data_IF_384518638309
#
_entry.id   IF_384518638309
#
_cell.length_a   1.000
_cell.length_b   1.000
_cell.length_c   1.000
_cell.angle_alpha   90.00
_cell.angle_beta   90.00
_cell.angle_gamma   90.00
#
_symmetry.space_group_name_H-M   'P 1'
#
loop_
_entity.id
_entity.type
_entity.pdbx_description
1 polymer ?
#
# COMPACT_ATOMS: atom_id res chain seq x y z
N UNK A 1 7.86 -6.91 -26.13
CA UNK A 1 6.80 -8.03 -26.26
C UNK A 1 5.77 -7.36 -25.11
N UNK A 2 6.11 -7.26 -24.07
CA UNK A 2 4.80 -6.51 -22.68
C UNK A 2 4.01 -5.44 -23.48
N UNK A 3 5.28 -4.29 -24.03
CA UNK A 3 5.27 -2.89 -24.30
C UNK A 3 3.99 -3.13 -25.62
N UNK A 4 4.47 -4.18 -26.51
CA UNK A 4 3.93 -4.35 -27.81
C UNK A 4 2.36 -4.78 -27.64
N UNK A 5 1.92 -5.39 -26.32
CA UNK A 5 0.43 -6.36 -26.10
C UNK A 5 -0.79 -4.77 -26.29
N UNK A 6 -1.73 -5.17 -26.36
CA UNK A 6 -3.14 -4.53 -26.69
C UNK A 6 -3.55 -4.65 -25.41
N UNK A 7 -3.78 -3.77 -24.33
CA UNK A 7 -4.50 -3.78 -23.19
C UNK A 7 -5.67 -4.24 -23.59
N UNK A 8 -6.39 -4.59 -24.24
CA UNK A 8 -7.81 -5.10 -24.80
C UNK A 8 -7.36 -6.47 -24.90
N UNK A 9 -6.10 -7.06 -25.30
CA UNK A 9 -6.20 -8.68 -25.47
C UNK A 9 -6.93 -9.88 -23.97
N UNK A 10 -7.65 -10.17 -24.86
CA UNK A 10 -8.54 -11.49 -23.60
C UNK A 10 -7.81 -12.01 -23.20
N UNK A 11 -6.62 -12.41 -23.34
CA UNK A 11 -5.50 -13.14 -22.71
C UNK A 11 -4.30 -12.33 -22.02
N UNK A 12 -4.28 -10.74 -21.39
CA UNK A 12 -3.60 -10.20 -21.00
C UNK A 12 -3.16 -10.55 -20.29
N UNK A 13 -4.37 -11.29 -19.11
CA UNK A 13 -3.62 -11.39 -17.49
C UNK A 13 -3.25 -13.36 -17.76
N UNK A 14 -3.28 -14.09 -18.28
CA UNK A 14 -2.95 -15.18 -18.91
C UNK A 14 -1.31 -15.15 -19.10
N UNK A 15 -0.82 -14.14 -19.84
CA UNK A 15 0.33 -13.97 -20.53
C UNK A 15 1.17 -13.39 -19.12
N UNK A 16 0.12 -12.40 -18.78
CA UNK A 16 1.12 -11.80 -17.50
C UNK A 16 1.45 -12.95 -16.25
N UNK A 17 0.24 -13.76 -16.06
CA UNK A 17 0.95 -14.76 -14.65
C UNK A 17 1.73 -16.07 -15.43
N UNK A 18 1.74 -16.03 -16.98
CA UNK A 18 2.83 -16.75 -17.55
C UNK A 18 3.85 -16.29 -17.37
N UNK A 19 4.14 -14.73 -17.68
CA UNK A 19 5.56 -14.36 -17.24
C UNK A 19 6.00 -13.68 -16.14
N UNK A 20 5.02 -14.08 -14.72
CA UNK A 20 5.34 -14.08 -13.36
C UNK A 20 5.94 -15.53 -12.94
N UNK A 21 4.92 -16.11 -13.20
CA UNK A 21 5.29 -17.32 -12.91
C UNK A 21 6.30 -18.44 -12.65
N UNK A 22 7.06 -17.82 -14.52
CA UNK A 22 8.06 -18.15 -15.25
C UNK A 22 9.62 -17.13 -14.10
N UNK A 23 9.38 -16.13 -14.11
CA UNK A 23 10.22 -15.26 -13.03
C UNK A 23 9.98 -15.62 -11.65
N UNK A 24 9.25 -16.56 -11.16
CA UNK A 24 9.10 -17.12 -9.64
C UNK A 24 9.73 -18.24 -9.82
N UNK A 25 9.51 -18.81 -10.38
CA UNK A 25 10.38 -20.44 -11.08
C UNK A 25 12.21 -19.91 -11.28
N UNK A 26 12.69 -18.75 -11.95
CA UNK A 26 13.68 -19.02 -12.50
C UNK A 26 14.66 -17.70 -11.65
N UNK A 27 13.62 -17.19 -10.40
CA UNK A 27 14.76 -16.05 -9.61
C UNK A 27 14.76 -16.56 -8.40
N UNK A 28 15.50 -15.19 -7.50
CA UNK A 28 15.20 -15.99 -5.98
C UNK A 28 13.87 -14.99 -5.31
N UNK A 29 13.55 -14.46 -6.45
CA UNK A 29 11.82 -13.64 -5.75
C UNK A 29 11.22 -14.56 -5.29
N UNK A 30 10.29 -14.32 -4.46
CA UNK A 30 9.26 -15.67 -4.26
C UNK A 30 8.22 -15.51 -5.20
N UNK A 31 7.28 -14.20 -5.32
CA UNK A 31 6.49 -13.34 -5.87
C UNK A 31 6.71 -12.91 -7.33
N UNK A 32 7.86 -12.88 -8.07
CA UNK A 32 8.06 -12.69 -9.06
C UNK A 32 9.27 -11.46 -9.69
N UNK A 33 9.97 -11.46 -10.77
CA UNK A 33 11.23 -10.29 -10.86
C UNK A 33 10.62 -8.79 -10.47
N UNK A 34 11.18 -8.02 -9.50
CA UNK A 34 10.34 -6.40 -9.19
C UNK A 34 10.64 -6.21 -10.73
N UNK A 35 11.76 -6.03 -11.88
CA UNK A 35 11.80 -4.75 -13.13
C UNK A 35 10.70 -5.78 -13.70
N UNK A 36 10.33 -7.16 -14.02
CA UNK A 36 9.17 -7.37 -14.77
C UNK A 36 7.45 -6.92 -13.80
N UNK A 37 8.03 -6.70 -12.69
CA UNK A 37 6.34 -6.19 -12.10
C UNK A 37 5.95 -5.02 -12.51
N UNK A 38 7.08 -3.87 -12.41
CA UNK A 38 7.23 -2.48 -12.83
C UNK A 38 6.66 -2.60 -14.46
N UNK A 39 7.22 -3.17 -15.36
CA UNK A 39 6.26 -3.08 -16.51
C UNK A 39 5.05 -3.79 -16.48
N UNK A 40 4.68 -4.80 -15.97
CA UNK A 40 3.75 -5.63 -15.73
C UNK A 40 2.52 -4.61 -15.28
N UNK A 41 2.86 -3.73 -14.38
CA UNK A 41 1.81 -2.69 -13.47
C UNK A 41 1.36 -1.61 -14.48
N UNK A 42 2.24 -1.43 -14.94
CA UNK A 42 1.67 -0.34 -15.83
C UNK A 42 0.72 -0.81 -17.38
N UNK A 43 1.35 -1.82 -17.41
CA UNK A 43 0.22 -2.62 -18.86
C UNK A 43 -1.07 -3.09 -18.17
N UNK A 44 -1.18 -3.23 -17.60
CA UNK A 44 -2.27 -3.51 -16.44
C UNK A 44 -3.09 -2.05 -16.56
N UNK A 45 -2.44 -1.09 -16.26
CA UNK A 45 -3.33 0.53 -15.90
C UNK A 45 -3.84 0.55 -16.86
N UNK A 46 -2.52 0.48 -17.98
CA UNK A 46 -3.39 0.94 -19.61
C UNK A 46 -4.87 -0.14 -19.73
N UNK A 47 -4.96 -0.84 -19.14
CA UNK A 47 -6.32 -1.69 -19.47
C UNK A 47 -7.34 -1.46 -18.26
N UNK A 48 -7.32 -0.26 -17.77
CA UNK A 48 -8.15 -0.38 -16.20
C UNK A 48 -8.59 -1.45 -15.74
N UNK A 49 -6.99 -2.25 -15.48
CA UNK A 49 -6.97 -3.09 -14.25
C UNK A 49 -6.64 -3.01 -12.77
N UNK A 50 -6.61 -1.81 -12.11
CA UNK A 50 -6.48 -0.81 -10.93
C UNK A 50 -6.10 -1.60 -10.39
N UNK A 51 -6.67 -2.61 -9.48
CA UNK A 51 -6.14 -3.53 -8.12
C UNK A 51 -5.08 -4.33 -8.99
N UNK A 52 -5.11 -5.01 -9.87
CA UNK A 52 -3.97 -5.68 -10.09
C UNK A 52 -3.06 -4.95 -10.67
N UNK A 53 -2.92 -3.73 -11.35
CA UNK A 53 -1.81 -2.96 -11.56
C UNK A 53 -1.38 -2.67 -10.33
N UNK A 54 -1.94 -2.22 -9.19
CA UNK A 54 -1.50 -1.88 -7.86
C UNK A 54 -0.56 -2.76 -7.05
N UNK A 55 -1.46 -3.96 -7.46
CA UNK A 55 -0.17 -5.36 -6.52
C UNK A 55 1.18 -5.84 -7.35
N UNK A 56 0.69 -5.63 -8.68
CA UNK A 56 2.56 -5.94 -8.98
C UNK A 56 3.33 -4.50 -9.13
N UNK A 57 2.59 -2.67 -8.96
CA UNK A 57 3.63 -1.91 -8.50
C UNK A 57 4.06 -2.13 -7.15
N UNK A 58 3.45 -2.47 -6.39
CA UNK A 58 3.64 -2.77 -4.63
C UNK A 58 5.03 -3.50 -4.87
N UNK A 59 5.00 -4.91 -5.24
CA UNK A 59 5.62 -5.82 -5.75
C UNK A 59 6.84 -5.45 -6.28
N UNK A 60 7.13 -4.48 -6.71
CA UNK A 60 8.19 -3.80 -8.00
C UNK A 60 9.32 -2.93 -7.48
N UNK A 61 10.01 -2.21 -8.60
CA UNK A 61 11.01 -1.31 -8.14
C UNK A 61 10.86 0.04 -7.35
N UNK A 62 11.91 0.80 -7.25
CA UNK A 62 11.23 2.42 -6.79
C UNK A 62 10.47 3.29 -8.07
N UNK A 63 10.51 2.88 -9.31
CA UNK A 63 9.59 3.71 -10.25
C UNK A 63 8.51 2.89 -10.16
N UNK A 64 8.28 1.95 -9.83
CA UNK A 64 6.54 1.42 -9.38
C UNK A 64 5.77 1.71 -7.90
N UNK A 65 7.18 1.96 -6.97
CA UNK A 65 6.23 3.05 -6.07
C UNK A 65 6.23 4.27 -6.45
N UNK A 66 6.28 4.99 -7.47
CA UNK A 66 6.20 6.13 -8.07
C UNK A 66 4.87 6.29 -8.71
N UNK A 67 5.21 5.18 -10.05
CA UNK A 67 4.14 4.56 -10.47
C UNK A 67 2.78 4.34 -9.60
N UNK A 68 2.46 4.01 -8.62
CA UNK A 68 1.72 3.56 -7.16
C UNK A 68 1.14 4.71 -6.59
N UNK A 69 2.53 5.25 -6.48
CA UNK A 69 1.32 6.90 -5.95
C UNK A 69 0.59 7.72 -7.50
N UNK A 70 0.91 7.58 -8.18
CA UNK A 70 0.49 8.27 -8.99
C UNK A 70 -1.17 7.83 -9.16
N UNK A 71 -0.87 6.44 -9.43
CA UNK A 71 -2.13 5.79 -9.97
C UNK A 71 -2.90 6.16 -8.71
N UNK A 72 -2.97 6.17 -7.43
CA UNK A 72 -3.40 6.39 -6.11
C UNK A 72 -4.05 7.59 -6.02
N UNK A 73 -3.13 8.67 -6.62
CA UNK A 73 -3.32 10.17 -6.44
C UNK A 73 -4.19 10.45 -7.78
N UNK A 74 -4.20 9.86 -9.12
CA UNK A 74 -4.89 10.23 -9.83
C UNK A 74 -6.00 9.97 -9.55
N UNK A 75 -6.23 8.24 -9.20
CA UNK A 75 -8.01 8.00 -8.97
C UNK A 75 -8.71 8.52 -7.58
N UNK A 76 -7.59 9.11 -6.46
CA UNK A 76 -8.10 10.12 -5.58
C UNK A 76 -8.78 11.23 -6.39
N UNK A 77 -8.08 11.89 -7.33
CA UNK A 77 -8.33 13.00 -8.05
C UNK A 77 -9.36 13.01 -9.22
N UNK A 78 -10.04 12.00 -9.82
CA UNK A 78 -11.28 11.27 -10.54
C UNK A 78 -12.51 11.61 -9.30
N UNK A 79 -12.44 11.07 -7.68
CA UNK A 79 -13.76 11.09 -7.52
C UNK A 79 -14.54 12.55 -7.10
N UNK A 80 -15.51 12.89 -7.38
CA UNK A 80 -16.84 14.27 -7.37
C UNK A 80 -16.44 14.24 -6.30
N UNK A 81 -17.02 14.14 -5.70
CA UNK A 81 -17.27 14.30 -3.99
C UNK A 81 -15.97 14.06 -3.20
N UNK A 82 -15.24 14.27 -2.56
CA UNK A 82 -14.23 14.34 -1.84
C UNK A 82 -14.71 14.69 0.01
N UNK A 83 -14.86 13.50 0.74
CA UNK A 83 -15.34 13.15 1.71
C UNK A 83 -13.65 13.17 2.88
N UNK A 84 -13.57 13.55 4.33
CA UNK A 84 -12.23 13.66 5.20
C UNK A 84 -12.00 11.81 5.06
N UNK A 85 -12.88 10.99 4.88
CA UNK A 85 -12.33 9.53 4.97
C UNK A 85 -11.91 8.84 2.98
N UNK A 86 -12.69 9.85 2.57
CA UNK A 86 -12.30 9.44 0.71
C UNK A 86 -10.52 9.98 0.65
N UNK A 87 -10.04 10.09 1.41
CA UNK A 87 -8.45 10.73 1.06
C UNK A 87 -7.76 9.37 1.79
N UNK A 88 -8.09 8.66 2.90
CA UNK A 88 -7.44 7.69 4.15
C UNK A 88 -7.76 6.54 3.26
N UNK A 89 -8.71 6.26 2.45
CA UNK A 89 -9.17 5.00 1.60
C UNK A 89 -7.76 5.17 0.62
N UNK A 90 -7.19 6.34 0.10
CA UNK A 90 -6.27 5.89 -0.58
C UNK A 90 -4.89 5.90 -0.23
N UNK A 91 -4.92 6.81 0.91
CA UNK A 91 -3.28 7.51 1.76
C UNK A 91 -3.12 5.77 2.20
N UNK A 92 -3.90 4.84 3.75
CA UNK A 92 -3.70 4.22 3.69
C UNK A 92 -3.04 2.21 3.21
N UNK A 93 -3.58 2.67 1.45
CA UNK A 93 -3.24 1.51 0.81
C UNK A 93 -1.46 1.68 0.63
N UNK A 94 -1.29 2.87 0.88
CA UNK A 94 0.41 2.87 0.58
C UNK A 94 1.29 2.58 2.06
N UNK A 95 0.53 2.89 3.55
CA UNK A 95 1.36 2.18 4.51
C UNK A 95 0.83 1.46 4.99
N UNK A 96 0.07 0.85 4.42
CA UNK A 96 -0.65 -0.70 4.43
C UNK A 96 0.35 -1.70 3.40
N UNK A 97 -0.11 -1.56 2.36
CA UNK A 97 0.68 -2.30 1.49
C UNK A 97 2.36 -2.43 1.40
N UNK A 98 2.85 -1.37 2.01
CA UNK A 98 4.60 -1.02 2.06
C UNK A 98 4.66 -1.65 3.29
N UNK A 99 3.85 -1.72 4.50
CA UNK A 99 4.04 -2.33 5.76
C UNK A 99 4.06 -4.12 5.33
N UNK A 100 2.96 -4.04 5.05
CA UNK A 100 2.73 -5.71 4.93
C UNK A 100 4.11 -6.27 4.69
N UNK A 101 4.76 -5.88 3.42
CA UNK A 101 6.04 -6.66 2.83
C UNK A 101 7.34 -5.80 3.22
N UNK A 102 7.50 -5.33 4.54
CA UNK A 102 8.29 -4.46 5.43
C UNK A 102 9.05 -3.48 5.03
N UNK A 103 8.92 -3.03 3.14
CA UNK A 103 9.63 -1.89 2.64
C UNK A 103 9.34 -0.56 2.96
N UNK A 104 9.83 -0.49 4.67
CA UNK A 104 9.58 0.70 5.38
C UNK A 104 10.20 2.21 4.70
N UNK A 105 10.94 1.85 3.61
CA UNK A 105 11.95 3.03 2.98
C UNK A 105 10.93 3.53 1.59
N UNK A 106 9.64 2.87 1.30
CA UNK A 106 8.84 3.03 0.55
C UNK A 106 8.10 3.29 1.05
N UNK A 107 7.22 3.02 2.18
CA UNK A 107 6.59 3.37 3.01
C UNK A 107 6.36 4.97 3.48
N UNK A 108 7.86 5.48 3.80
CA UNK A 108 7.76 6.73 3.97
C UNK A 108 8.02 7.23 3.28
N UNK A 109 8.71 7.41 2.01
CA UNK A 109 8.74 8.25 0.36
C UNK A 109 7.59 8.44 -0.17
N UNK A 110 6.53 7.35 -0.07
CA UNK A 110 5.21 7.31 -0.75
C UNK A 110 4.38 7.96 -0.17
N UNK A 111 4.92 8.34 1.21
CA UNK A 111 3.64 8.72 2.39
C UNK A 111 4.21 10.45 2.02
N UNK A 112 5.27 10.50 2.16
CA UNK A 112 5.74 12.45 1.99
C UNK A 112 4.94 12.70 0.23
N UNK A 113 5.69 11.65 -0.87
CA UNK A 113 5.41 12.48 -1.98
C UNK A 113 3.31 12.47 -2.18
N UNK A 114 2.64 11.52 -1.49
CA UNK A 114 1.09 11.50 -1.70
C UNK A 114 0.93 12.87 -0.24
N UNK A 115 1.83 13.00 0.56
CA UNK A 115 0.51 14.11 1.40
C UNK A 115 1.16 15.43 1.43
N UNK A 116 2.50 15.63 0.36
CA UNK A 116 2.51 17.12 -0.29
C UNK A 116 1.62 17.27 -1.21
N UNK A 117 1.61 16.40 -2.35
CA UNK A 117 0.28 16.48 -3.04
C UNK A 117 -1.32 17.27 -2.61
N UNK A 118 -1.17 16.01 -1.88
CA UNK A 118 -2.94 16.39 -0.84
C UNK A 118 -2.68 17.86 -0.55
N UNK A 119 -1.29 18.25 0.39
CA UNK A 119 -1.12 19.80 0.89
C UNK A 119 -1.77 21.02 -0.16
N UNK A 120 -1.04 19.85 -0.95
CA UNK A 120 -1.01 21.73 -2.27
C UNK A 120 -2.46 21.51 -3.40
N UNK A 121 -3.04 20.41 -3.37
CA UNK A 121 -4.15 20.72 -3.98
C UNK A 121 -5.22 21.15 -3.38
N UNK A 122 -5.43 20.68 -1.85
CA UNK A 122 -6.77 20.52 -0.77
C UNK A 122 -6.20 22.17 -0.06
N UNK A 123 -5.23 22.03 0.41
CA UNK A 123 -4.74 23.25 0.91
C UNK A 123 -5.49 23.17 2.82
N UNK A 124 -5.53 21.92 3.11
CA UNK A 124 -5.52 21.45 4.27
C UNK A 124 -4.82 22.29 5.46
N UNK A 125 -5.50 22.40 7.00
CA UNK A 125 -4.68 22.82 8.23
C UNK A 125 -4.13 21.80 8.44
N UNK A 126 -2.92 22.15 8.86
CA UNK A 126 -1.41 21.08 8.93
C UNK A 126 -0.54 22.31 9.81
N UNK A 127 0.19 21.33 10.23
CA UNK A 127 1.18 21.65 11.23
C UNK A 127 2.42 20.42 11.38
N UNK A 128 3.71 20.82 10.18
CA UNK A 128 4.66 19.61 10.76
C UNK A 128 5.89 19.73 11.93
N UNK A 129 5.03 18.34 12.97
CA UNK A 129 5.98 18.16 14.06
C UNK A 129 7.09 17.04 13.66
N UNK A 130 8.51 17.92 13.65
CA UNK A 130 9.73 16.91 13.88
C UNK A 130 9.88 16.71 15.57
N UNK A 131 10.18 15.33 15.89
CA UNK A 131 10.67 14.99 16.94
C UNK A 131 11.66 13.85 16.89
N UNK A 132 12.77 13.87 17.75
CA UNK A 132 13.73 12.83 17.75
C UNK A 132 13.85 12.25 15.79
N UNK A 133 13.99 13.20 14.83
CA UNK A 133 14.28 12.78 13.42
C UNK A 133 12.97 12.10 12.55
N UNK A 134 11.85 12.20 13.65
CA UNK A 134 10.71 11.61 12.58
C UNK A 134 9.86 13.45 12.37
N UNK A 135 9.68 13.16 11.31
CA UNK A 135 8.28 14.08 10.68
C UNK A 135 6.98 13.70 10.67
N UNK A 136 6.12 14.20 11.41
CA UNK A 136 4.30 13.76 11.09
C UNK A 136 4.25 14.96 10.72
N UNK A 137 3.19 15.20 9.61
CA UNK A 137 2.07 16.30 9.25
C UNK A 137 1.18 16.36 9.99
N UNK A 138 0.52 16.90 11.00
CA UNK A 138 -0.16 16.84 12.00
C UNK A 138 -1.65 17.74 11.18
N UNK A 139 -2.82 16.82 10.44
CA UNK A 139 -4.09 17.66 10.20
C UNK A 139 -5.00 17.94 11.14
N UNK A 140 -5.33 19.49 11.23
CA UNK A 140 -6.31 19.19 11.78
C UNK A 140 -7.79 18.50 11.90
N UNK A 141 -8.29 18.55 10.81
CA UNK A 141 -9.24 17.96 10.57
C UNK A 141 -9.34 16.55 9.77
N UNK A 142 -8.44 15.84 10.03
CA UNK A 142 -7.80 14.52 8.79
C UNK A 142 -7.17 13.43 9.87
N UNK A 143 -8.29 13.40 11.10
CA UNK A 143 -7.79 12.26 12.24
C UNK A 143 -6.98 10.93 11.58
N UNK A 144 -7.18 10.38 10.53
CA UNK A 144 -7.43 8.98 9.85
C UNK A 144 -5.83 9.24 9.29
N UNK A 145 -5.66 10.17 8.99
CA UNK A 145 -4.04 10.44 8.11
C UNK A 145 -3.20 10.87 9.06
N UNK A 146 -3.56 11.15 10.25
CA UNK A 146 -2.58 11.34 11.50
C UNK A 146 -2.37 10.19 12.25
N UNK A 147 -3.56 9.01 12.39
CA UNK A 147 -3.50 7.46 12.57
C UNK A 147 -2.00 6.98 11.91
N UNK A 148 -2.52 6.81 10.88
CA UNK A 148 -1.54 5.92 9.62
C UNK A 148 -0.40 6.60 9.62
N UNK A 149 -0.40 7.84 9.58
CA UNK A 149 1.60 8.01 9.97
C UNK A 149 1.99 7.87 11.54
N UNK A 150 1.26 7.77 12.31
CA UNK A 150 1.80 7.16 13.86
C UNK A 150 1.97 5.86 13.73
N UNK A 151 0.84 5.07 13.40
CA UNK A 151 1.55 3.91 12.68
C UNK A 151 2.63 3.41 11.90
N UNK A 152 2.83 4.06 11.15
CA UNK A 152 3.99 3.22 10.48
C UNK A 152 5.17 3.71 11.27
N UNK A 153 5.40 4.90 12.27
CA UNK A 153 6.36 4.94 12.94
C UNK A 153 6.43 4.24 14.07
N UNK A 154 5.19 4.02 14.47
CA UNK A 154 4.61 2.34 15.44
C UNK A 154 5.32 1.34 15.34
N UNK A 155 5.22 0.91 14.01
CA UNK A 155 5.70 -0.21 13.37
C UNK A 155 7.12 -0.19 13.44
N UNK A 156 8.15 0.43 13.24
CA UNK A 156 9.15 0.98 13.24
C UNK A 156 9.79 0.45 14.61
N UNK A 157 9.39 0.96 15.44
CA UNK A 157 9.76 0.80 17.14
C UNK A 157 9.74 -0.37 17.67
N UNK A 158 8.82 -1.11 16.96
CA UNK A 158 8.51 -2.47 17.55
C UNK A 158 7.99 -2.78 18.94
N UNK A 159 7.60 -1.58 19.47
CA UNK A 159 6.92 -1.40 21.16
C UNK A 159 5.56 -2.09 21.09
N UNK A 160 5.29 -2.86 21.56
CA UNK A 160 3.97 -3.33 21.75
C UNK A 160 2.87 -2.27 22.48
N UNK A 161 3.79 -1.51 23.24
CA UNK A 161 3.13 -0.63 24.65
C UNK A 161 2.22 0.61 23.35
N UNK A 162 3.43 1.06 22.70
CA UNK A 162 2.95 2.00 21.50
C UNK A 162 1.85 2.05 20.93
N UNK A 163 2.01 0.60 20.40
CA UNK A 163 0.86 -0.10 19.03
C UNK A 163 -0.73 0.00 20.07
N UNK A 164 -0.33 -0.38 21.11
CA UNK A 164 -1.59 -0.66 21.97
C UNK A 164 -2.54 0.95 22.26
N UNK A 165 -1.34 2.20 23.17
CA UNK A 165 -2.14 3.19 23.21
C UNK A 165 -2.32 3.60 22.14
N UNK A 166 -1.72 3.94 20.16
CA UNK A 166 -2.72 4.20 19.34
C UNK A 166 -3.73 3.55 19.19
N UNK A 167 -4.15 2.50 19.26
CA UNK A 167 -4.90 1.54 18.88
C UNK A 167 -6.01 2.14 19.90
N UNK A 168 -5.78 2.49 21.39
CA UNK A 168 -6.87 2.73 22.42
C UNK A 168 -7.12 4.38 21.99
N UNK A 169 -6.38 4.67 21.70
CA UNK A 169 -6.53 6.43 21.04
C UNK A 169 -7.51 6.42 20.64
N UNK A 170 -7.13 6.01 19.10
CA UNK A 170 -8.23 5.91 17.68
C UNK A 170 -8.65 4.51 17.63
N UNK A 171 -10.00 4.78 18.33
CA UNK A 171 -11.06 3.37 18.34
C UNK A 171 -11.65 3.34 17.07
N UNK A 172 -11.75 4.35 16.36
CA UNK A 172 -12.86 4.13 15.53
C UNK A 172 -12.23 3.24 14.03
N UNK A 173 -11.36 4.35 13.96
CA UNK A 173 -9.86 3.01 13.43
C UNK A 173 -9.55 2.04 13.57
N UNK A 174 -9.51 1.77 14.90
CA UNK A 174 -8.95 0.18 15.23
C UNK A 174 -9.64 -1.04 14.95
N UNK A 175 -11.31 -0.52 14.84
CA UNK A 175 -12.66 -0.93 14.19
C UNK A 175 -12.60 -1.14 12.57
N UNK A 176 -12.19 0.00 11.96
CA UNK A 176 -12.13 0.19 10.46
C UNK A 176 -11.13 -0.58 10.09
N UNK A 177 -9.56 -0.38 10.44
CA UNK A 177 -8.45 -1.39 10.29
C UNK A 177 -8.29 -2.61 10.93
N UNK A 178 -9.07 -3.27 11.57
CA UNK A 178 -9.03 -4.07 12.09
C UNK A 178 -8.30 -5.61 12.13
N UNK A 179 -8.51 -5.89 10.97
CA UNK A 179 -7.62 -7.15 9.80
C UNK A 179 -6.28 -6.58 9.89
N UNK A 180 -5.98 -5.88 9.44
CA UNK A 180 -4.72 -4.92 8.45
C UNK A 180 -4.45 -4.94 10.06
N UNK A 181 -4.23 -4.04 11.25
CA UNK A 181 -3.97 -4.33 12.32
C UNK A 181 -3.78 -5.28 13.22
N UNK A 182 -4.39 -6.16 13.06
CA UNK A 182 -4.00 -7.90 13.59
C UNK A 182 -3.02 -8.36 13.10
N UNK A 183 -2.83 -8.26 11.53
CA UNK A 183 -1.85 -8.67 10.76
C UNK A 183 -0.58 -7.78 11.46
N UNK A 184 0.00 -7.07 11.27
CA UNK A 184 0.93 -5.57 11.79
C UNK A 184 0.84 -5.92 13.04
N UNK A 185 0.36 -6.35 13.53
CA UNK A 185 0.64 -6.48 15.33
C UNK A 185 0.77 -7.56 15.54
N UNK A 186 1.11 -8.76 15.01
CA UNK A 186 1.70 -10.20 14.85
C UNK A 186 3.32 -10.18 13.69
N UNK A 187 3.50 -9.45 12.86
CA UNK A 187 4.72 -9.03 12.04
C UNK A 187 4.87 -8.17 12.85
N UNK A 188 5.35 -7.17 13.46
CA UNK A 188 5.76 -6.41 14.15
C UNK A 188 6.11 -6.21 15.41
N UNK A 189 4.62 -6.93 16.03
CA UNK A 189 5.06 -6.38 17.80
C UNK A 189 4.83 -8.13 18.28
N UNK A 190 4.55 -9.14 17.51
CA UNK A 190 4.53 -10.71 18.51
C UNK A 190 3.29 -10.75 18.95
N UNK A 191 2.24 -9.96 18.72
CA UNK A 191 1.11 -10.26 19.52
C UNK A 191 0.64 -11.57 18.49
N UNK A 192 0.24 -12.74 19.59
CA UNK A 192 -0.67 -13.52 18.75
C UNK A 192 -1.82 -13.10 18.88
N UNK A 193 -2.05 -13.38 17.03
CA UNK A 193 -3.50 -13.03 17.09
C UNK A 193 -4.65 -14.29 17.13
N UNK A 194 -5.93 -13.99 18.02
CA UNK A 194 -6.77 -15.18 17.93
C UNK A 194 -6.89 -16.42 16.87
N UNK A 195 -6.63 -16.07 15.45
CA UNK A 195 -6.97 -16.54 14.33
C UNK A 195 -6.10 -16.15 13.53
N UNK A 196 -5.05 -17.20 13.53
CA UNK A 196 -4.00 -16.71 12.62
C UNK A 196 -4.45 -16.36 10.47
N UNK A 197 -4.71 -15.32 10.92
CA UNK A 197 -4.86 -14.49 9.45
C UNK A 197 -4.05 -15.02 8.55
N UNK A 198 -4.20 -15.51 7.19
CA UNK A 198 -3.40 -15.77 6.58
C UNK A 198 -3.28 -14.46 5.26
N UNK A 199 -3.27 -12.98 6.29
CA UNK A 199 -3.85 -12.07 5.14
C UNK A 199 -3.05 -12.51 3.77
N UNK A 200 -1.56 -12.03 3.91
CA UNK A 200 -0.81 -11.86 2.93
C UNK A 200 -1.14 -13.06 2.12
N UNK A 201 -1.26 -14.62 2.00
CA UNK A 201 -1.86 -15.15 1.05
C UNK A 201 -2.87 -14.91 0.50
N UNK A 202 -4.09 -14.76 0.94
CA UNK A 202 -5.17 -14.00 0.88
C UNK A 202 -5.17 -13.09 -0.40
N UNK A 203 -4.08 -11.98 0.05
CA UNK A 203 -3.90 -10.65 -1.07
C UNK A 203 -3.17 -11.17 -2.13
N UNK A 204 -2.40 -12.09 -1.92
CA UNK A 204 -1.33 -12.89 -2.88
C UNK A 204 -1.70 -13.89 -3.97
N UNK A 205 -2.82 -14.43 -3.36
CA UNK A 205 -3.50 -15.37 -4.54
C UNK A 205 -3.76 -15.29 -5.85
N UNK A 206 -4.17 -14.04 -6.20
CA UNK A 206 -4.10 -13.44 -7.58
C UNK A 206 -2.54 -13.75 -8.42
N UNK A 207 -1.85 -13.82 -7.95
CA UNK A 207 -0.56 -13.90 -8.53
C UNK A 207 -0.13 -15.21 -9.14
N UNK A 208 -0.62 -16.17 -8.22
CA UNK A 208 -0.43 -17.34 -8.43
C UNK A 208 -1.25 -18.39 -10.07
N UNK A 209 -2.16 -18.04 -10.29
CA UNK A 209 -3.24 -18.20 -11.05
C UNK A 209 -3.69 -19.63 -10.87
N UNK A 210 -4.29 -19.45 -9.33
CA UNK A 210 -5.04 -20.70 -8.65
C UNK A 210 -6.64 -20.92 -8.69
N UNK A 211 -7.55 -20.69 -10.08
CA UNK A 211 -8.23 -21.27 -9.25
C UNK A 211 -8.29 -22.79 -9.92
N UNK A 212 -8.77 -24.25 -9.04
CA UNK A 212 -8.98 -25.13 -9.71
C UNK A 212 -10.51 -24.89 -10.51
#
# INVERSE_FOLDING_TARGET
>A
LIAELDPSEPNLKDVITGMNNWSIKFSEYKFGDPYLHNTIGSKLLEGDFVYEAERYFMLGTHDSMIKYVDLLWDWLCQVDDIEDSTVAEFFSRLVFNYLFISNISFAHESKDIFLERFIEKFHPKYEKIDKNGYEIVFFEDYSDLNFLQLLLITCQTKDKSYFLNLKNHYLDFSQAYKSELEFLGQEYFNIVAPKQTNFLQDMMSGFLGGSK
#
